data_IF_805736293602
#
_entry.id   IF_805736293602
#
_cell.length_a   1.000
_cell.length_b   1.000
_cell.length_c   1.000
_cell.angle_alpha   90.00
_cell.angle_beta   90.00
_cell.angle_gamma   90.00
#
_symmetry.space_group_name_H-M   'P 1'
#
loop_
_entity.id
_entity.type
_entity.pdbx_description
1 polymer ?
#
# COMPACT_ATOMS: atom_id res chain seq x y z
N UNK A 1 5.88 18.15 1.49
CA UNK A 1 4.46 17.40 1.50
C UNK A 1 4.33 17.00 2.47
N UNK A 2 3.22 17.15 3.46
CA UNK A 2 2.96 16.84 4.44
C UNK A 2 1.38 17.37 4.80
N UNK A 3 0.86 16.70 6.00
CA UNK A 3 -0.94 17.22 5.85
C UNK A 3 -0.65 17.36 7.78
N UNK A 4 -1.87 18.12 8.30
CA UNK A 4 -2.27 18.11 9.80
C UNK A 4 -3.01 16.92 10.24
N UNK A 5 -3.17 16.33 11.05
CA UNK A 5 -3.98 15.31 11.44
C UNK A 5 -4.14 15.50 13.12
N UNK A 6 -5.08 15.11 13.93
CA UNK A 6 -5.78 14.87 15.36
C UNK A 6 -4.96 13.53 15.60
N UNK A 7 -4.57 12.84 15.03
CA UNK A 7 -4.03 11.58 15.40
C UNK A 7 -2.89 11.54 16.26
N UNK A 8 -2.32 11.56 17.59
CA UNK A 8 -1.40 11.71 18.09
C UNK A 8 -1.08 13.09 18.76
N UNK A 9 -2.13 13.91 18.66
CA UNK A 9 -1.55 14.82 19.69
C UNK A 9 -2.09 14.77 20.52
N UNK A 10 -1.13 15.51 21.81
CA UNK A 10 -0.92 15.20 23.55
C UNK A 10 -0.54 14.14 23.85
N UNK A 11 0.17 13.47 22.73
CA UNK A 11 0.85 12.02 22.97
C UNK A 11 2.28 12.11 22.44
N UNK A 12 2.91 11.31 22.99
CA UNK A 12 4.80 11.28 22.53
C UNK A 12 4.60 11.35 21.23
N UNK A 13 4.07 11.01 20.15
CA UNK A 13 3.91 11.13 18.75
C UNK A 13 4.05 12.84 18.52
N UNK A 14 3.70 13.95 19.17
CA UNK A 14 3.82 14.75 18.84
C UNK A 14 5.22 16.21 19.04
N UNK A 15 5.60 15.09 20.20
CA UNK A 15 6.90 15.46 20.75
C UNK A 15 7.87 16.16 19.38
N UNK A 16 8.16 17.58 19.21
CA UNK A 16 8.90 17.92 18.49
C UNK A 16 8.30 18.31 17.39
N UNK A 17 7.33 17.94 17.05
CA UNK A 17 6.37 18.47 15.34
C UNK A 17 5.64 19.39 15.80
N UNK A 18 5.51 20.49 14.58
CA UNK A 18 4.49 21.63 14.42
C UNK A 18 3.13 20.70 14.83
N UNK A 19 2.32 22.25 15.87
CA UNK A 19 1.15 21.52 16.35
C UNK A 19 0.24 22.57 15.80
N UNK A 20 -1.12 22.57 15.45
CA UNK A 20 -1.84 23.84 15.19
C UNK A 20 -3.27 23.34 15.71
N UNK A 21 -3.49 24.57 15.95
CA UNK A 21 -5.19 24.40 16.67
C UNK A 21 -6.54 24.44 15.55
N UNK A 22 -6.84 23.92 15.05
CA UNK A 22 -8.16 23.88 14.20
C UNK A 22 -9.64 24.07 14.61
N UNK A 23 -10.31 24.90 14.77
CA UNK A 23 -11.42 24.75 15.02
C UNK A 23 -11.75 24.54 17.24
N UNK A 24 -10.58 24.53 18.00
CA UNK A 24 -10.41 24.18 19.29
C UNK A 24 -9.89 22.94 19.30
N UNK A 25 -9.44 22.10 18.20
CA UNK A 25 -9.06 21.11 18.08
C UNK A 25 -7.76 21.10 17.54
N UNK A 26 -6.39 20.01 18.24
CA UNK A 26 -4.93 20.20 18.00
C UNK A 26 -4.56 19.37 16.89
N UNK A 27 -4.12 19.85 16.39
CA UNK A 27 -3.44 18.80 14.89
C UNK A 27 -2.15 18.95 14.72
N UNK A 28 -1.63 18.11 14.37
CA UNK A 28 -0.10 17.65 14.12
C UNK A 28 0.36 17.53 12.98
N UNK A 29 1.56 18.17 12.63
CA UNK A 29 2.13 18.38 10.84
C UNK A 29 2.54 16.83 10.94
N UNK A 30 2.38 16.07 10.09
CA UNK A 30 3.01 14.94 9.47
C UNK A 30 3.52 15.15 8.54
N UNK A 31 4.38 14.67 7.62
CA UNK A 31 5.69 15.15 6.73
C UNK A 31 5.36 13.56 6.09
N UNK A 32 5.18 14.15 4.66
CA UNK A 32 4.96 12.71 3.56
C UNK A 32 6.11 11.92 3.70
N UNK A 33 6.18 10.38 3.42
CA UNK A 33 7.29 9.40 3.55
C UNK A 33 7.50 9.43 2.16
N UNK A 34 8.63 9.26 1.80
CA UNK A 34 9.60 8.92 0.12
C UNK A 34 10.67 8.30 0.34
N UNK A 35 9.95 6.80 0.41
CA UNK A 35 11.56 5.70 0.38
C UNK A 35 11.43 5.27 -1.04
N UNK A 36 13.23 5.26 -1.40
CA UNK A 36 13.96 4.88 -2.39
C UNK A 36 12.93 3.89 -3.22
N UNK A 37 12.74 2.75 -2.36
CA UNK A 37 11.92 1.55 -3.18
C UNK A 37 11.04 1.45 -2.31
N UNK A 38 9.55 0.95 -2.96
CA UNK A 38 8.84 0.09 -2.97
C UNK A 38 8.37 -1.46 -3.15
N UNK A 39 8.82 -2.19 -1.80
CA UNK A 39 8.56 -3.88 -2.39
C UNK A 39 7.06 -4.28 -2.20
N UNK A 40 6.32 -4.47 -3.06
CA UNK A 40 5.18 -4.63 -2.79
C UNK A 40 4.41 -6.45 -3.23
N UNK A 41 3.29 -6.69 -2.88
CA UNK A 41 2.52 -7.63 -3.26
C UNK A 41 1.33 -8.16 -3.58
N UNK A 42 0.96 -8.14 -4.96
CA UNK A 42 -0.12 -8.35 -5.40
C UNK A 42 -0.73 -10.14 -5.94
N UNK A 43 -1.93 -9.64 -6.01
CA UNK A 43 -2.59 -11.39 -6.47
C UNK A 43 -2.25 -11.68 -7.95
N UNK A 44 -2.48 -10.41 -8.95
CA UNK A 44 -2.43 -10.61 -10.12
C UNK A 44 -1.68 -9.67 -10.72
N UNK A 45 -1.03 -9.25 -11.82
CA UNK A 45 -0.46 -8.23 -12.33
C UNK A 45 0.02 -8.24 -13.87
N UNK A 46 0.11 -7.73 -14.75
CA UNK A 46 0.59 -7.50 -16.13
C UNK A 46 1.88 -7.41 -16.26
N UNK A 47 2.20 -7.46 -17.13
CA UNK A 47 3.41 -6.47 -18.43
C UNK A 47 3.92 -5.78 -18.31
N UNK A 48 2.67 -4.32 -18.67
CA UNK A 48 2.92 -3.00 -17.71
C UNK A 48 2.53 -2.51 -16.34
N UNK A 49 2.69 -3.52 -15.17
CA UNK A 49 2.51 -3.35 -14.08
C UNK A 49 0.90 -2.81 -13.47
N UNK A 50 0.38 -3.06 -14.15
CA UNK A 50 -1.34 -2.77 -13.59
C UNK A 50 -1.16 -4.32 -12.81
N UNK A 51 -1.78 -4.18 -11.05
CA UNK A 51 -1.80 -4.62 -10.48
C UNK A 51 -3.59 -4.70 -9.90
N UNK A 52 -3.65 -5.93 -9.45
CA UNK A 52 -4.84 -6.47 -8.65
C UNK A 52 -4.78 -7.45 -7.30
N UNK A 53 -5.00 -6.77 -6.66
CA UNK A 53 -4.84 -7.37 -4.80
C UNK A 53 -6.09 -8.19 -4.35
N UNK A 54 -6.23 -9.13 -3.49
CA UNK A 54 -7.05 -9.99 -3.05
C UNK A 54 -7.38 -9.81 -1.88
N UNK A 55 -8.54 -9.17 -1.62
CA UNK A 55 -9.22 -8.94 -0.36
C UNK A 55 -8.56 -8.24 0.10
N UNK A 56 -8.09 -8.55 1.67
CA UNK A 56 -7.73 -7.77 2.96
C UNK A 56 -5.83 -7.91 2.23
N UNK A 57 -5.41 -8.64 1.38
CA UNK A 57 -3.78 -8.38 1.08
C UNK A 57 -3.46 -7.01 0.65
N UNK A 58 -4.62 -6.15 -0.03
CA UNK A 58 -4.60 -5.38 -0.84
C UNK A 58 -3.97 -4.00 0.24
N UNK A 59 -4.34 -3.91 1.67
CA UNK A 59 -3.88 -2.95 2.25
C UNK A 59 -2.95 -1.65 2.28
N UNK A 60 -1.51 -2.06 2.63
CA UNK A 60 -0.70 -1.09 2.21
C UNK A 60 -0.14 -1.21 0.93
N UNK A 61 0.02 -2.08 0.49
CA UNK A 61 0.63 -2.41 -1.38
C UNK A 61 0.34 -1.00 -2.22
N UNK A 62 -0.81 -0.30 -2.47
CA UNK A 62 -0.84 0.55 -3.07
C UNK A 62 -0.25 1.99 -2.97
N UNK A 63 -0.83 2.24 -1.67
CA UNK A 63 -0.01 3.39 -0.93
C UNK A 63 1.48 3.37 -0.92
N UNK A 64 2.29 2.05 -0.34
CA UNK A 64 3.98 2.30 -0.53
C UNK A 64 3.84 1.84 -1.96
N UNK A 65 3.18 1.88 -3.37
CA UNK A 65 3.85 1.59 -4.39
C UNK A 65 4.23 3.23 -4.85
N UNK A 66 2.93 3.72 -4.31
CA UNK A 66 2.66 5.46 -4.67
C UNK A 66 3.69 6.18 -4.50
N UNK A 67 4.19 6.07 -3.41
CA UNK A 67 5.09 6.91 -2.70
C UNK A 67 6.49 6.49 -2.64
N UNK A 68 6.89 5.02 -3.65
CA UNK A 68 8.27 4.72 -3.79
C UNK A 68 8.66 5.22 -5.14
N UNK A 69 9.88 5.79 -5.45
CA UNK A 69 10.85 6.19 -6.17
C UNK A 69 11.04 5.10 -7.54
N UNK A 70 11.27 3.82 -6.87
CA UNK A 70 11.13 2.47 -8.07
C UNK A 70 10.12 1.20 -6.86
N UNK A 71 9.28 1.06 -7.14
CA UNK A 71 8.12 -0.05 -6.77
C UNK A 71 8.53 -1.38 -7.88
N UNK A 72 9.02 -1.90 -7.23
CA UNK A 72 9.31 -4.18 -7.43
C UNK A 72 7.82 -4.52 -6.62
N UNK A 73 6.88 -5.03 -7.98
CA UNK A 73 5.63 -5.69 -7.57
C UNK A 73 6.19 -7.26 -7.66
N UNK A 74 5.87 -8.31 -6.19
CA UNK A 74 5.59 -9.63 -6.59
C UNK A 74 4.12 -9.63 -7.00
N UNK A 75 4.58 -10.42 -7.86
CA UNK A 75 2.73 -11.23 -8.42
C UNK A 75 2.79 -12.87 -7.85
N UNK A 76 1.43 -13.28 -7.60
CA UNK A 76 1.03 -14.58 -7.59
C UNK A 76 1.04 -15.71 -9.21
N UNK A 77 0.38 -14.50 -9.72
CA UNK A 77 0.01 -14.54 -11.02
C UNK A 77 0.50 -13.63 -12.23
N UNK A 78 1.72 -13.80 -12.94
CA UNK A 78 1.93 -12.43 -14.43
C UNK A 78 0.63 -13.34 -15.26
N UNK A 79 -0.51 -12.19 -15.92
CA UNK A 79 -0.99 -12.51 -16.53
C UNK A 79 -0.91 -11.72 -18.09
N UNK A 80 -1.19 -11.84 -18.94
CA UNK A 80 -1.41 -11.55 -20.58
C UNK A 80 -2.26 -10.20 -20.23
N UNK A 81 -1.20 -8.86 -21.30
CA UNK A 81 -1.77 -7.84 -21.31
C UNK A 81 -3.13 -7.58 -22.02
N UNK A 82 -4.32 -7.21 -20.99
CA UNK A 82 -5.86 -6.75 -21.01
C UNK A 82 -6.62 -7.93 -20.67
N UNK A 83 -5.82 -8.92 -20.21
CA UNK A 83 -6.24 -9.74 -18.95
C UNK A 83 -7.13 -9.38 -18.17
N UNK A 84 -6.54 -8.64 -17.41
CA UNK A 84 -6.70 -7.42 -16.14
C UNK A 84 -8.24 -6.48 -16.98
N UNK A 85 -9.35 -6.28 -16.79
CA UNK A 85 -10.26 -5.06 -17.19
C UNK A 85 -9.23 -4.11 -16.74
N UNK A 86 -9.74 -3.07 -17.66
CA UNK A 86 -9.40 -1.50 -16.86
C UNK A 86 -10.29 -1.23 -15.80
N UNK A 87 -11.55 -1.37 -15.32
CA UNK A 87 -12.22 -1.20 -13.96
C UNK A 87 -11.72 -2.26 -12.90
N UNK A 88 -11.13 -3.31 -13.26
CA UNK A 88 -10.77 -4.55 -12.52
C UNK A 88 -9.13 -3.71 -12.00
N UNK A 89 -8.23 -3.10 -12.14
CA UNK A 89 -7.33 -2.44 -12.24
C UNK A 89 -7.16 -2.15 -10.76
N UNK A 90 -6.91 -2.22 -9.68
CA UNK A 90 -6.89 -1.68 -8.27
C UNK A 90 -5.73 -0.71 -8.32
N UNK A 91 -4.16 -0.98 -8.54
CA UNK A 91 -3.30 0.10 -8.89
C UNK A 91 -2.66 -0.15 -10.23
N UNK A 92 -2.70 1.30 -11.22
CA UNK A 92 -2.60 1.42 -12.73
C UNK A 92 -0.94 1.45 -12.54
N UNK A 93 -0.48 0.50 -13.86
CA UNK A 93 0.66 0.29 -13.39
C UNK A 93 2.42 1.46 -13.76
N UNK A 94 1.49 2.48 -13.87
CA UNK A 94 2.91 3.82 -13.13
C UNK A 94 3.25 3.92 -12.75
N UNK A 95 2.65 3.18 -11.33
CA UNK A 95 3.26 3.12 -9.81
C UNK A 95 4.30 2.23 -9.81
N UNK A 96 4.49 1.10 -11.18
CA UNK A 96 5.07 -0.21 -10.71
C UNK A 96 6.10 -0.05 -12.09
N UNK A 97 7.46 -0.02 -11.28
CA UNK A 97 8.59 -0.04 -12.35
C UNK A 97 9.38 -1.52 -12.71
N UNK A 98 9.21 -2.38 -11.91
CA UNK A 98 9.30 -4.07 -12.08
C UNK A 98 8.08 -5.12 -10.98
N UNK A 99 8.39 -5.82 -12.12
CA UNK A 99 7.22 -6.83 -12.23
C UNK A 99 8.17 -8.42 -11.44
N UNK A 100 7.23 -8.56 -10.57
CA UNK A 100 8.28 -10.26 -10.57
C UNK A 100 7.41 -11.35 -10.27
N UNK A 101 7.48 -12.39 -10.84
CA UNK A 101 6.46 -13.29 -10.72
C UNK A 101 6.62 -14.40 -9.71
N UNK A 102 6.53 -14.34 -8.83
CA UNK A 102 6.46 -15.14 -7.54
C UNK A 102 5.05 -16.38 -7.47
N UNK A 103 5.04 -17.19 -7.97
CA UNK A 103 4.13 -18.58 -7.92
C UNK A 103 4.03 -19.10 -6.94
N UNK A 104 4.87 -19.32 -6.37
CA UNK A 104 4.96 -19.90 -4.51
C UNK A 104 5.52 -19.14 -3.20
N UNK A 105 4.49 -18.62 -2.70
CA UNK A 105 4.44 -18.14 -1.35
C UNK A 105 4.11 -18.47 -0.25
N UNK A 106 4.61 -18.70 0.62
CA UNK A 106 4.28 -18.68 2.09
C UNK A 106 3.26 -17.97 2.90
N UNK A 107 1.51 -18.15 2.93
CA UNK A 107 0.86 -17.37 3.58
C UNK A 107 0.99 -17.18 4.81
N UNK A 108 1.47 -17.40 5.75
CA UNK A 108 1.39 -17.92 7.55
C UNK A 108 0.37 -16.99 7.62
N UNK A 109 -0.98 -17.75 8.41
CA UNK A 109 -2.12 -17.04 9.35
C UNK A 109 -1.43 -16.83 10.51
N UNK A 110 -1.63 -15.67 11.12
CA UNK A 110 -1.31 -15.70 12.96
C UNK A 110 -1.96 -16.64 13.89
N UNK A 111 -3.41 -16.21 13.38
CA UNK A 111 -4.60 -16.41 13.76
C UNK A 111 -5.66 -17.33 12.97
N UNK A 112 -5.72 -18.71 13.08
CA UNK A 112 -6.81 -19.25 12.27
C UNK A 112 -7.90 -19.58 13.29
N UNK A 113 -8.39 -18.71 13.43
CA UNK A 113 -10.13 -19.09 14.52
C UNK A 113 -10.94 -19.10 12.90
N UNK A 114 -11.81 -20.46 13.68
CA UNK A 114 -12.81 -20.72 12.76
C UNK A 114 -13.97 -20.88 13.57
N UNK A 115 -15.52 -21.01 13.08
CA UNK A 115 -16.45 -21.46 13.96
C UNK A 115 -16.95 -23.10 13.14
N UNK A 116 -17.80 -23.69 14.18
CA UNK A 116 -18.67 -25.10 14.24
C UNK A 116 -19.32 -25.17 13.05
N UNK A 117 -19.28 -26.10 11.92
CA UNK A 117 -19.72 -25.89 10.73
C UNK A 117 -21.24 -26.59 11.37
#
# INVERSE_FOLDING_TARGET
AGFYTPTGAGTVVAEGKEVRDFDGRPHVLETALRPDFAIVRAAQGDAYGNLRFYRTSQNFNPLAAMAGRVTIAEVDELVPVGALAPDDVHLPGIFVQRVVHVAQHVNFIEYRTTRDS
#
